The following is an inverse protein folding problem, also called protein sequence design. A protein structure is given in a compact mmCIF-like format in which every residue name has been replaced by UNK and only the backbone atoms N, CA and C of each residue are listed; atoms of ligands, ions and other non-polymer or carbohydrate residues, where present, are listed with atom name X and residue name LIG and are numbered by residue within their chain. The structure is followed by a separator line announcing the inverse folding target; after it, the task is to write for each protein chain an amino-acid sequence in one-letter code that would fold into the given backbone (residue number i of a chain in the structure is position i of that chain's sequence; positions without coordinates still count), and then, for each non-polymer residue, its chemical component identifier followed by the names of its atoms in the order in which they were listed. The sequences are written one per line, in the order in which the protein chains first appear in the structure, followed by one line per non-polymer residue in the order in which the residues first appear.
data_IF_480065863866
#
_entry.id   IF_480065863866
#
_cell.length_a   1.000
_cell.length_b   1.000
_cell.length_c   1.000
_cell.angle_alpha   90.00
_cell.angle_beta   90.00
_cell.angle_gamma   90.00
#
_symmetry.space_group_name_H-M   'P 1'
#
loop_
_entity.id
_entity.type
_entity.pdbx_description
1 polymer ?
#
# COMPACT_ATOMS: atom_id res chain seq x y z
N UNK A 1 18.49 -16.16 -8.48
CA UNK A 1 17.96 -14.84 -8.43
C UNK A 1 18.72 -13.71 -7.34
N UNK A 2 19.64 -12.69 -7.67
CA UNK A 2 20.05 -11.80 -7.03
C UNK A 2 19.39 -10.48 -6.76
N UNK A 3 19.66 -9.65 -5.82
CA UNK A 3 18.87 -8.64 -5.55
C UNK A 3 19.11 -7.44 -7.00
N UNK A 4 20.18 -7.65 -8.14
CA UNK A 4 20.36 -7.25 -8.86
C UNK A 4 18.95 -7.46 -9.91
N UNK A 5 18.25 -8.32 -9.72
CA UNK A 5 16.72 -9.01 -10.56
C UNK A 5 15.71 -8.27 -10.12
N UNK A 6 15.77 -7.84 -8.63
CA UNK A 6 14.67 -6.93 -8.11
C UNK A 6 14.82 -5.60 -8.38
N UNK A 7 15.80 -5.04 -8.56
CA UNK A 7 16.41 -3.49 -8.71
C UNK A 7 16.03 -3.09 -10.14
N UNK A 8 16.36 -4.14 -10.78
CA UNK A 8 15.78 -4.06 -12.64
C UNK A 8 14.10 -4.06 -12.93
N UNK A 9 13.71 -4.92 -12.17
CA UNK A 9 12.25 -5.04 -12.14
C UNK A 9 11.70 -3.98 -11.44
N UNK A 10 11.94 -3.59 -10.34
CA UNK A 10 11.84 -1.69 -9.90
C UNK A 10 11.77 -0.79 -10.43
N UNK A 11 12.61 -0.75 -11.47
CA UNK A 11 12.93 0.14 -12.16
C UNK A 11 12.04 0.13 -13.13
N UNK A 12 11.98 -0.51 -14.06
CA UNK A 12 11.33 -0.96 -14.90
C UNK A 12 9.52 -0.83 -15.09
N UNK A 13 9.40 -1.36 -13.53
CA UNK A 13 8.01 -1.14 -13.09
C UNK A 13 7.47 0.57 -12.53
N UNK A 14 8.28 1.06 -12.23
CA UNK A 14 8.36 2.67 -11.65
C UNK A 14 8.10 3.25 -13.06
N UNK A 15 9.33 2.94 -13.74
CA UNK A 15 9.04 3.62 -15.07
C UNK A 15 7.58 3.66 -16.31
N UNK A 16 6.95 2.32 -16.10
CA UNK A 16 5.75 1.95 -16.58
C UNK A 16 4.53 2.49 -15.81
N UNK A 17 4.67 2.91 -14.34
CA UNK A 17 3.42 3.55 -13.72
C UNK A 17 3.72 5.19 -13.83
N UNK A 18 5.12 5.57 -14.30
CA UNK A 18 5.02 7.24 -14.46
C UNK A 18 4.34 7.22 -15.76
N UNK A 19 5.01 6.25 -16.71
CA UNK A 19 4.37 6.48 -18.41
C UNK A 19 2.88 6.71 -17.90
N UNK A 20 2.07 5.58 -17.32
CA UNK A 20 0.45 5.67 -17.41
C UNK A 20 0.11 6.44 -16.03
N UNK A 21 0.94 6.64 -15.13
CA UNK A 21 0.03 7.85 -14.44
C UNK A 21 -0.51 7.10 -13.27
N UNK A 22 -0.12 5.98 -12.32
CA UNK A 22 -0.63 4.86 -11.98
C UNK A 22 0.66 4.96 -10.68
N UNK A 23 -0.16 4.91 -9.42
CA UNK A 23 0.18 5.11 -8.20
C UNK A 23 0.01 3.44 -7.31
N UNK A 24 0.66 3.46 -6.35
CA UNK A 24 0.82 2.04 -6.14
C UNK A 24 1.27 2.22 -4.76
N UNK A 25 0.74 1.00 -4.00
CA UNK A 25 0.97 0.78 -2.32
C UNK A 25 1.20 -0.88 -1.88
N UNK A 26 1.71 -0.94 -0.92
CA UNK A 26 2.17 -2.26 -0.80
C UNK A 26 1.53 -2.91 0.58
N UNK A 27 0.95 -4.19 0.60
CA UNK A 27 0.75 -4.83 1.98
C UNK A 27 1.09 -6.13 2.01
N UNK A 28 2.22 -6.32 2.82
CA UNK A 28 3.38 -7.32 3.41
C UNK A 28 3.06 -8.14 4.53
N UNK A 29 3.08 -8.91 4.81
CA UNK A 29 2.99 -9.77 5.80
C UNK A 29 4.56 -10.53 5.95
N UNK A 30 5.11 -11.62 5.63
CA UNK A 30 6.21 -12.66 5.49
C UNK A 30 7.39 -11.78 4.74
N UNK A 31 6.87 -10.78 3.95
CA UNK A 31 8.15 -9.80 2.98
C UNK A 31 8.44 -9.09 4.16
N UNK A 32 7.57 -8.31 5.06
CA UNK A 32 8.45 -7.11 6.37
C UNK A 32 8.52 -6.06 5.75
N UNK A 33 8.13 -5.94 4.86
CA UNK A 33 8.59 -4.35 3.88
C UNK A 33 9.01 -4.33 2.52
N UNK A 34 9.99 -5.55 2.43
CA UNK A 34 10.71 -5.72 1.38
C UNK A 34 10.68 -5.55 -0.09
N UNK A 35 9.27 -5.44 0.07
CA UNK A 35 8.68 -5.01 -1.32
C UNK A 35 8.59 -3.68 -1.66
N UNK A 36 7.82 -2.69 -0.35
CA UNK A 36 8.34 -1.08 -0.59
C UNK A 36 9.93 -0.54 -0.32
N UNK A 37 10.64 -1.83 0.17
CA UNK A 37 12.40 -1.26 0.34
C UNK A 37 12.61 -1.51 -1.13
N UNK A 38 12.08 -2.54 -2.00
CA UNK A 38 12.98 -2.83 -3.57
C UNK A 38 12.23 -1.65 -4.18
N UNK A 39 11.55 -0.78 -4.44
CA UNK A 39 10.92 -0.10 -4.94
C UNK A 39 11.36 1.38 -4.42
N UNK A 40 11.66 1.62 -3.16
CA UNK A 40 12.14 2.75 -2.82
C UNK A 40 13.47 2.68 -2.75
N UNK A 41 14.19 2.24 -3.61
CA UNK A 41 15.39 1.80 -3.87
C UNK A 41 15.83 2.63 -4.67
N UNK A 42 15.04 3.10 -5.53
CA UNK A 42 15.04 3.25 -6.35
C UNK A 42 14.54 4.74 -6.51
N UNK A 43 15.66 6.17 -6.79
CA UNK A 43 15.30 6.90 -7.11
C UNK A 43 14.34 7.67 -7.76
N UNK A 44 13.08 8.73 -7.24
CA UNK A 44 12.30 9.18 -7.37
C UNK A 44 10.95 8.44 -7.62
N UNK A 45 10.84 7.26 -7.18
CA UNK A 45 9.65 6.33 -6.30
C UNK A 45 8.77 6.79 -5.75
N UNK A 46 9.08 8.02 -5.34
CA UNK A 46 7.68 8.90 -4.48
C UNK A 46 6.73 9.25 -5.46
N UNK A 47 7.14 9.49 -6.62
CA UNK A 47 6.17 9.62 -7.84
C UNK A 47 5.30 8.71 -8.04
N UNK A 48 5.45 7.40 -7.75
CA UNK A 48 4.51 6.46 -7.89
C UNK A 48 4.13 5.42 -6.68
N UNK A 49 5.16 5.76 -5.72
CA UNK A 49 4.88 4.72 -4.50
C UNK A 49 4.23 5.99 -3.48
N UNK A 50 3.32 5.66 -2.85
CA UNK A 50 2.55 6.31 -1.99
C UNK A 50 2.61 5.66 -0.49
N UNK A 51 2.51 4.58 -0.13
CA UNK A 51 3.26 3.66 1.02
C UNK A 51 3.00 2.63 0.46
N UNK A 52 3.73 1.87 2.08
CA UNK A 52 3.61 0.22 2.57
C UNK A 52 2.86 -0.01 3.63
N UNK A 53 2.27 -0.66 3.68
CA UNK A 53 1.81 -1.71 5.22
C UNK A 53 2.19 -3.16 5.19
N UNK A 54 3.21 -2.53 6.82
CA UNK A 54 3.30 -4.14 7.00
C UNK A 54 2.55 -4.51 8.10
N UNK A 55 2.04 -6.09 7.78
CA UNK A 55 0.22 -6.13 8.23
C UNK A 55 0.77 -7.61 8.91
N UNK A 56 2.14 -7.79 9.54
CA UNK A 56 2.33 -8.87 10.09
C UNK A 56 1.73 -9.89 11.17
N UNK A 57 1.17 -8.98 11.89
CA UNK A 57 -0.31 -10.30 12.74
C UNK A 57 -1.40 -10.19 11.99
N UNK A 58 -2.38 -10.98 12.46
CA UNK A 58 -3.68 -11.00 12.15
C UNK A 58 -4.51 -9.51 12.36
N UNK A 59 -4.19 -9.07 13.62
CA UNK A 59 -4.75 -8.18 13.91
C UNK A 59 -4.34 -6.54 13.41
N UNK A 60 -3.13 -6.61 12.95
CA UNK A 60 -2.13 -5.77 12.22
C UNK A 60 -2.80 -5.63 10.51
N UNK A 61 -3.66 -6.89 10.40
CA UNK A 61 -4.23 -7.13 8.68
C UNK A 61 -5.73 -6.67 8.79
N UNK A 62 -6.66 -6.64 10.53
CA UNK A 62 -7.78 -6.17 10.39
C UNK A 62 -7.67 -4.50 10.77
N UNK A 63 -6.95 -4.14 11.48
CA UNK A 63 -6.90 -2.65 11.68
C UNK A 63 -6.66 -1.57 10.67
N UNK A 64 -5.55 -2.16 9.99
CA UNK A 64 -4.56 -1.13 9.01
C UNK A 64 -5.69 -1.64 7.61
N UNK A 65 -5.98 -2.84 6.92
CA UNK A 65 -6.15 -3.03 5.61
C UNK A 65 -7.89 -3.58 5.95
N UNK A 66 -8.84 -3.07 6.75
CA UNK A 66 -9.98 -4.12 7.25
C UNK A 66 -10.42 -5.40 7.04
N UNK A 67 -9.50 -6.41 6.48
CA UNK A 67 -9.58 -7.43 6.50
C UNK A 67 -10.49 -8.12 7.77
N UNK A 68 -11.46 -8.90 7.02
CA UNK A 68 -12.69 -9.18 7.94
C UNK A 68 -11.98 -10.06 9.10
N UNK A 69 -12.69 -10.38 10.36
CA UNK A 69 -11.93 -11.35 11.24
C UNK A 69 -12.40 -12.93 10.50
N UNK A 70 -13.70 -13.06 9.99
CA UNK A 70 -14.39 -13.65 9.57
C UNK A 70 -13.32 -14.64 8.51
N UNK A 71 -12.78 -14.11 7.43
CA UNK A 71 -11.79 -14.23 6.63
C UNK A 71 -10.61 -14.79 7.06
N UNK A 72 -10.26 -14.27 8.06
CA UNK A 72 -8.89 -15.01 8.75
C UNK A 72 -9.16 -16.13 9.82
N UNK A 73 -10.50 -16.16 10.22
CA UNK A 73 -10.68 -17.51 10.93
C UNK A 73 -11.25 -18.66 10.24
N UNK A 74 -11.72 -18.63 8.85
CA UNK A 74 -12.18 -19.50 7.76
C UNK A 74 -10.84 -20.13 6.99
N UNK A 75 -10.22 -19.17 6.35
CA UNK A 75 -9.40 -19.17 5.34
C UNK A 75 -7.55 -19.68 5.96
N UNK A 76 -7.47 -18.79 7.16
CA UNK A 76 -6.42 -18.51 7.60
C UNK A 76 -5.50 -17.66 7.29
N UNK A 77 -4.39 -16.68 7.79
CA UNK A 77 -3.82 -15.80 7.54
C UNK A 77 -2.82 -15.63 5.97
N UNK A 78 -2.70 -17.30 5.74
CA UNK A 78 -1.96 -17.50 4.04
C UNK A 78 -2.73 -18.07 3.49
N UNK A 79 -3.78 -17.53 2.70
CA UNK A 79 -4.78 -18.17 2.13
C UNK A 79 -4.73 -17.08 0.72
N UNK A 80 -5.26 -17.45 -0.48
CA UNK A 80 -6.24 -16.69 -1.38
C UNK A 80 -6.93 -15.32 -0.98
N UNK A 81 -7.98 -15.52 0.01
CA UNK A 81 -9.04 -14.90 0.29
C UNK A 81 -7.99 -14.34 1.47
N UNK A 82 -7.54 -14.10 1.78
CA UNK A 82 -6.57 -13.02 2.77
C UNK A 82 -5.49 -12.37 2.15
N UNK A 83 -5.03 -12.55 1.45
CA UNK A 83 -4.23 -12.12 0.17
C UNK A 83 -5.32 -10.94 -0.73
N UNK A 84 -6.45 -11.74 -1.06
CA UNK A 84 -6.84 -10.30 -2.28
C UNK A 84 -7.75 -9.55 -1.01
N UNK A 85 -8.05 -9.70 0.06
CA UNK A 85 -8.65 -8.92 0.96
C UNK A 85 -7.48 -8.30 1.50
N UNK A 86 -6.30 -8.38 1.40
CA UNK A 86 -4.97 -6.99 2.61
C UNK A 86 -4.95 -6.45 0.91
N UNK A 87 -4.99 -7.66 -0.52
CA UNK A 87 -4.86 -6.05 -1.76
C UNK A 87 -5.72 -4.94 -1.70
N UNK A 88 -7.00 -5.43 -1.60
CA UNK A 88 -8.40 -4.43 -2.02
C UNK A 88 -7.93 -3.51 -0.52
N UNK A 89 -7.79 -3.92 1.01
CA UNK A 89 -7.81 -3.26 1.52
C UNK A 89 -6.67 -2.13 1.66
N UNK A 90 -5.71 -2.26 0.83
CA UNK A 90 -4.35 -1.86 1.04
C UNK A 90 -4.67 -0.18 -0.33
N UNK A 91 -5.57 -0.83 -1.39
CA UNK A 91 -5.92 -0.21 -2.60
C UNK A 91 -6.72 0.80 -2.19
N UNK A 92 -7.94 0.63 -1.16
CA UNK A 92 -8.98 1.30 -0.59
C UNK A 92 -8.30 2.45 0.31
N UNK A 93 -7.35 1.95 1.53
CA UNK A 93 -6.65 2.76 2.48
C UNK A 93 -6.18 4.05 1.74
N UNK A 94 -4.92 3.40 0.68
CA UNK A 94 -3.83 4.34 0.23
C UNK A 94 -4.54 5.22 -0.59
N UNK A 95 -5.92 4.72 -1.52
CA UNK A 95 -6.68 5.62 -2.60
C UNK A 95 -5.53 5.29 -4.16
N UNK A 96 -4.71 4.79 -4.38
CA UNK A 96 -4.16 4.01 -5.45
C UNK A 96 -4.45 3.73 -6.57
N UNK A 97 -3.63 3.56 -7.42
CA UNK A 97 -4.62 2.77 -8.78
C UNK A 97 -4.10 1.00 -8.81
N UNK A 98 -3.46 1.01 -8.03
CA UNK A 98 -2.62 -0.62 -7.38
C UNK A 98 -2.54 -0.89 -6.26
N UNK A 99 -2.43 -1.99 -5.99
CA UNK A 99 -1.98 -2.55 -4.89
C UNK A 99 -1.15 -3.94 -4.42
N UNK A 100 -0.27 -4.27 -4.25
CA UNK A 100 -0.29 -5.54 -4.20
C UNK A 100 -0.14 -6.47 -2.35
N UNK A 101 -0.54 -7.39 -2.35
CA UNK A 101 -0.35 -7.85 -0.90
C UNK A 101 0.80 -9.58 -1.45
N UNK A 102 1.11 -9.55 0.28
CA UNK A 102 1.91 -11.14 0.09
C UNK A 102 1.51 -11.55 1.78
N UNK A 103 1.61 -12.69 1.44
CA UNK A 103 1.24 -13.46 2.99
C UNK A 103 1.64 -14.78 2.58
N UNK A 104 2.40 -15.11 3.62
CA UNK A 104 2.98 -16.43 3.67
C UNK A 104 3.86 -17.27 4.74
N UNK A 105 4.45 -18.35 4.31
CA UNK A 105 5.07 -18.93 5.16
C UNK A 105 7.14 -19.41 4.73
N UNK A 106 7.39 -18.01 5.35
CA UNK A 106 8.69 -17.82 4.67
C UNK A 106 9.69 -19.25 5.25
N UNK A 107 9.09 -19.76 6.48
CA UNK A 107 10.27 -20.56 7.58
C UNK A 107 11.42 -19.77 8.34
N UNK A 108 11.59 -21.10 9.32
CA UNK A 108 11.66 -22.00 9.03
C UNK A 108 10.71 -22.50 9.96
N UNK A 109 9.76 -22.56 10.32
CA UNK A 109 8.46 -23.20 10.81
C UNK A 109 7.40 -22.42 10.56
N UNK A 110 6.47 -22.56 11.25
CA UNK A 110 4.95 -22.19 10.90
C UNK A 110 4.24 -23.46 9.96
N UNK A 111 4.57 -23.90 9.16
CA UNK A 111 3.99 -25.03 8.27
C UNK A 111 2.93 -26.22 8.99
N UNK A 112 1.80 -25.70 8.44
CA UNK A 112 0.55 -26.50 8.78
C UNK A 112 -0.08 -27.40 7.68
N UNK A 113 -0.83 -28.54 8.60
CA UNK A 113 -1.11 -30.01 7.32
C UNK A 113 -2.22 -28.41 5.99
N UNK A 114 -1.50 -28.73 5.37
CA UNK A 114 -1.56 -28.49 3.47
C UNK A 114 -1.37 -27.04 3.31
N UNK A 115 -0.30 -26.34 4.52
CA UNK A 115 0.57 -25.13 4.04
C UNK A 115 1.76 -25.21 4.30
N UNK A 116 2.77 -25.43 3.59
CA UNK A 116 4.24 -26.23 4.44
C UNK A 116 4.78 -24.76 4.11
N UNK A 117 6.33 -25.07 4.31
CA UNK A 117 7.34 -23.82 4.33
C UNK A 117 7.41 -23.59 2.90
N UNK A 118 7.32 -21.90 2.86
CA UNK A 118 7.64 -21.84 0.88
C UNK A 118 6.71 -21.69 0.72
N UNK A 119 5.29 -21.90 1.48
CA UNK A 119 4.00 -21.86 0.54
C UNK A 119 3.85 -19.81 0.84
N UNK A 120 3.38 -19.13 -0.49
CA UNK A 120 3.09 -17.94 -0.58
C UNK A 120 2.01 -17.44 -1.00
N UNK A 121 1.02 -16.71 -1.07
CA UNK A 121 0.08 -15.93 -1.88
C UNK A 121 0.57 -14.63 -1.90
N UNK A 122 0.03 -14.43 -3.06
CA UNK A 122 -0.17 -13.08 -3.42
C UNK A 122 -1.51 -12.17 -4.14
N UNK A 123 -1.88 -11.19 -4.32
CA UNK A 123 -3.22 -10.47 -4.98
C UNK A 123 -2.48 -9.36 -5.30
N UNK A 124 -2.57 -9.15 -6.54
CA UNK A 124 -2.75 -7.48 -6.78
C UNK A 124 -4.01 -6.76 -7.25
N UNK A 125 -4.45 -5.95 -6.25
CA UNK A 125 -5.81 -5.18 -7.17
C UNK A 125 -5.73 -3.93 -7.84
N UNK A 126 -6.12 -3.69 -8.84
CA UNK A 126 -6.46 -2.43 -9.35
C UNK A 126 -8.11 -2.04 -9.17
N UNK A 127 -7.48 -0.77 -9.31
CA UNK A 127 -8.75 0.55 -8.95
C UNK A 127 -9.72 -0.06 -9.87
N UNK A 128 -9.51 -0.09 -11.67
CA UNK A 128 -10.35 -0.72 -12.38
C UNK A 128 -11.30 -2.03 -12.06
N UNK A 129 -11.12 -2.62 -10.49
CA UNK A 129 -11.76 -3.59 -10.53
C UNK A 129 -11.06 -5.11 -10.17
N UNK A 130 -10.12 -5.40 -11.57
CA UNK A 130 -9.29 -6.50 -11.81
C UNK A 130 -8.72 -6.66 -10.74
N UNK A 131 -8.42 -8.22 -10.20
CA UNK A 131 -7.90 -8.86 -8.99
C UNK A 131 -7.09 -9.94 -10.05
N UNK A 132 -5.66 -10.15 -9.35
CA UNK A 132 -4.45 -10.64 -9.85
C UNK A 132 -4.41 -11.65 -8.99
N UNK A 133 -4.83 -13.20 -8.47
CA UNK A 133 -4.16 -13.58 -7.66
C UNK A 133 -3.01 -14.86 -7.97
N UNK A 134 -2.00 -15.22 -7.29
CA UNK A 134 -1.45 -15.84 -7.45
C UNK A 134 -0.58 -16.82 -6.17
N UNK A 135 -0.46 -17.85 -6.47
CA UNK A 135 0.60 -19.12 -5.61
C UNK A 135 1.35 -19.66 -5.89
N UNK A 136 2.33 -19.20 -5.30
CA UNK A 136 3.70 -20.05 -5.04
C UNK A 136 4.54 -20.89 -3.46
N UNK A 137 4.72 -21.79 -4.47
CA UNK A 137 5.21 -22.90 -3.42
C UNK A 137 7.03 -23.09 -3.89
N UNK A 138 7.83 -22.20 -3.29
CA UNK A 138 9.17 -21.78 -2.91
C UNK A 138 9.38 -23.46 -2.85
N UNK A 139 8.83 -23.65 -1.38
CA UNK A 139 9.95 -25.52 -0.84
C UNK A 139 10.41 -24.29 0.27
N UNK A 140 11.33 -25.39 0.94
CA UNK A 140 12.30 -25.39 2.06
C UNK A 140 13.30 -24.65 1.91
N UNK A 141 13.53 -23.49 1.04
CA UNK A 141 14.65 -23.07 0.48
C UNK A 141 15.78 -21.94 1.39
N UNK A 142 15.15 -21.76 2.19
CA UNK A 142 15.38 -20.85 3.91
C UNK A 142 14.78 -19.44 3.43
N UNK A 143 14.37 -18.80 4.88
CA UNK A 143 13.85 -17.70 5.22
C UNK A 143 13.74 -16.69 4.26
N UNK A 144 14.74 -16.35 4.00
CA UNK A 144 15.79 -15.43 3.04
C UNK A 144 15.40 -15.31 1.53
N UNK A 145 15.85 -16.74 0.96
CA UNK A 145 15.46 -16.25 -0.33
C UNK A 145 13.91 -17.23 -0.71
N UNK A 146 13.34 -17.62 0.48
CA UNK A 146 11.23 -17.39 0.56
C UNK A 146 11.17 -16.03 -0.01
N UNK A 147 11.66 -14.88 0.99
CA UNK A 147 10.92 -13.41 0.87
C UNK A 147 11.97 -12.80 -0.21
N UNK A 148 12.97 -13.34 -0.41
CA UNK A 148 13.30 -12.23 -1.94
C UNK A 148 12.56 -12.92 -3.06
N UNK A 149 12.28 -14.24 -3.31
CA UNK A 149 11.43 -14.58 -4.55
C UNK A 149 10.38 -14.27 -4.60
N UNK A 150 9.55 -13.71 -3.29
CA UNK A 150 8.57 -13.09 -3.19
C UNK A 150 8.43 -11.89 -3.37
N UNK A 151 9.31 -11.00 -3.35
CA UNK A 151 9.65 -9.40 -3.54
C UNK A 151 9.68 -9.70 -5.40
N UNK A 152 10.23 -10.65 -5.88
CA UNK A 152 10.57 -10.48 -6.93
C UNK A 152 8.94 -10.97 -7.67
N UNK A 153 8.53 -12.02 -7.25
CA UNK A 153 6.90 -12.20 -7.85
C UNK A 153 6.64 -10.99 -7.71
N UNK A 154 6.09 -10.45 -6.64
CA UNK A 154 5.51 -9.40 -6.25
C UNK A 154 5.47 -8.29 -7.94
N UNK A 155 6.98 -7.93 -7.92
CA UNK A 155 7.16 -6.52 -8.70
C UNK A 155 6.56 -6.90 -10.33
N UNK A 156 6.79 -8.22 -10.69
CA UNK A 156 6.25 -8.91 -11.69
C UNK A 156 4.72 -8.78 -11.81
N UNK A 157 3.65 -9.04 -11.11
CA UNK A 157 2.63 -9.17 -11.03
C UNK A 157 2.33 -7.78 -10.45
N UNK A 158 2.77 -7.07 -10.36
CA UNK A 158 2.22 -5.49 -10.81
C UNK A 158 2.53 -4.64 -11.73
N UNK A 159 3.67 -5.01 -12.58
CA UNK A 159 4.10 -5.07 -13.82
C UNK A 159 3.32 -5.32 -14.93
N UNK A 160 2.38 -7.10 -14.48
CA UNK A 160 1.49 -7.48 -15.33
C UNK A 160 0.42 -6.58 -15.11
N UNK A 161 -0.06 -6.64 -14.56
CA UNK A 161 -1.48 -5.23 -13.98
C UNK A 161 -1.18 -4.25 -14.90
N UNK A 162 0.07 -3.66 -13.99
CA UNK A 162 0.18 -2.38 -14.68
C UNK A 162 -0.01 -1.91 -16.10
N UNK A 163 0.49 -2.94 -17.06
CA UNK A 163 0.37 -3.33 -18.23
C UNK A 163 -1.07 -3.25 -18.92
N UNK A 164 -2.15 -3.96 -18.42
CA UNK A 164 -3.38 -3.81 -18.69
C UNK A 164 -4.23 -2.58 -18.98
N UNK A 165 -5.27 -2.45 -19.80
CA UNK A 165 -5.57 -1.62 -19.80
C UNK A 165 -5.75 -0.65 -19.08
N UNK A 166 -5.96 1.18 -19.17
CA UNK A 166 -6.29 1.83 -18.45
C UNK A 166 -7.25 2.16 -18.36
N UNK A 167 -7.92 2.67 -17.05
CA UNK A 167 -9.63 2.58 -16.62
C UNK A 167 -9.45 4.21 -16.98
N UNK A 168 -10.82 4.51 -17.28
CA UNK A 168 -10.94 5.93 -17.07
C UNK A 168 -10.61 6.67 -15.80
N UNK A 169 -10.19 7.39 -15.49
CA UNK A 169 -9.79 7.72 -14.33
C UNK A 169 -10.74 8.65 -13.90
N UNK A 170 -11.17 7.90 -12.62
CA UNK A 170 -12.54 8.51 -11.78
C UNK A 170 -11.23 9.38 -11.51
N UNK A 171 -12.35 11.01 -11.53
CA UNK A 171 -11.46 12.46 -10.63
C UNK A 171 -11.44 11.98 -9.33
N UNK A 172 -10.14 12.30 -9.49
CA UNK A 172 -9.66 12.41 -7.67
C UNK A 172 -10.91 13.18 -6.99
N UNK A 173 -11.22 12.23 -6.01
CA UNK A 173 -11.60 13.47 -4.97
C UNK A 173 -10.86 14.56 -4.32
N UNK A 174 -10.28 15.67 -4.98
CA UNK A 174 -10.10 16.77 -4.49
C UNK A 174 -10.42 16.73 -2.83
N UNK A 175 -9.54 16.47 -1.98
CA UNK A 175 -9.20 17.21 -0.67
C UNK A 175 -9.55 18.37 -0.58
N UNK A 176 -11.15 18.95 0.01
CA UNK A 176 -11.22 20.44 -0.34
C UNK A 176 -10.58 20.76 1.18
N UNK A 177 -9.41 21.45 0.80
CA UNK A 177 -8.66 21.78 1.51
C UNK A 177 -9.38 23.19 2.00
N UNK A 178 -10.25 23.14 3.01
CA UNK A 178 -11.06 23.56 4.36
C UNK A 178 -10.40 25.07 4.16
N UNK A 179 -11.34 25.96 3.21
CA UNK A 179 -11.03 27.40 2.88
C UNK A 179 -11.43 27.62 4.26
N UNK A 180 -10.34 27.84 5.20
CA UNK A 180 -10.85 29.00 6.41
C UNK A 180 -11.81 30.40 5.96
N UNK A 181 -12.95 30.21 6.34
CA UNK A 181 -13.26 32.20 6.22
C UNK A 181 -12.18 32.49 7.00
N UNK A 182 -12.26 33.63 6.01
CA UNK A 182 -11.58 35.23 6.71
C UNK A 182 -12.61 36.06 7.40
N UNK A 183 -12.09 35.88 8.51
CA UNK A 183 -12.50 36.26 9.52
C UNK A 183 -12.27 38.20 9.55
N UNK A 184 -13.09 38.60 8.99
CA UNK A 184 -13.67 40.08 8.61
C UNK A 184 -12.83 40.87 9.93
N UNK A 185 -11.69 41.03 9.73
CA UNK A 185 -11.40 42.54 11.15
C UNK A 185 -12.69 43.44 10.84
N UNK A 186 -13.02 43.41 12.01
CA UNK A 186 -13.71 44.53 12.21
C UNK A 186 -12.48 45.93 12.71
N UNK A 187 -13.54 47.17 12.31
CA UNK A 187 -12.61 48.01 12.68
C UNK A 187 -12.86 48.59 13.93
N UNK A 188 -11.52 48.79 14.56
CA UNK A 188 -11.29 49.83 16.18
C UNK A 188 -11.51 51.18 15.80
N UNK A 189 -12.90 51.02 16.49
CA UNK A 189 -13.62 52.38 16.91
C UNK A 189 -12.30 53.22 17.99
N UNK A 190 -12.09 54.65 17.14
CA UNK A 190 -11.69 55.11 17.82
C UNK A 190 -11.72 55.88 19.22
N UNK A 191 -11.01 56.12 20.08
CA UNK A 191 -11.47 56.57 21.73
C UNK A 191 -11.35 57.76 21.64
N UNK A 192 -12.57 57.88 21.72
CA UNK A 192 -13.25 59.83 22.15
C UNK A 192 -12.21 60.36 23.50
N UNK A 193 -10.97 61.14 23.18
CA UNK A 193 -11.11 62.03 24.34
C UNK A 193 -11.75 62.32 24.75
N UNK A 194 -12.42 62.13 26.60
CA UNK A 194 -12.94 63.16 27.17
C UNK A 194 -11.87 64.48 27.89
N UNK A 195 -12.25 65.25 27.74
CA UNK A 195 -12.13 66.98 28.33
C UNK A 195 -12.31 66.96 29.87
N UNK A 196 -11.24 66.96 30.43
CA UNK A 196 -11.49 67.23 32.21
C UNK A 196 -12.31 68.76 32.23
N UNK A 197 -13.15 68.81 32.89
CA UNK A 197 -13.58 70.31 33.31
C UNK A 197 -12.65 70.86 34.38
N UNK A 198 -12.57 72.43 34.48
CA UNK A 198 -11.56 73.02 35.10
C UNK A 198 -12.43 73.42 36.60
N UNK A 199 -11.54 73.66 37.30
CA UNK A 199 -11.26 73.47 38.94
C UNK A 199 -11.79 74.82 39.22
N UNK A 200 -12.44 75.05 40.14
CA UNK A 200 -12.70 76.40 40.66
C UNK A 200 -12.13 76.19 42.32
#
# INVERSE_FOLDING_TARGET
MSGSDARALSRSLLDLCRMRKLTIATAESCTGGLVAGALTDIPGSSDVIDRGFVTYSNDAKRAMLAVKATTLATFGAVSKETATAMAIGALEKAGVDLAVSITGIAGPGGATPGKPVGLVHFAVAARDGRILHRECRFGAIGRSAVRLRSVVEALRMLAEVARGPQAPQKPRRETMSRLRPRVARTPRRSAVKRRRPPRA
#
